data_IF_963992897942
#
_entry.id   IF_963992897942
#
_cell.length_a   1.000
_cell.length_b   1.000
_cell.length_c   1.000
_cell.angle_alpha   90.00
_cell.angle_beta   90.00
_cell.angle_gamma   90.00
#
_symmetry.space_group_name_H-M   'P 1'
#
loop_
_entity.id
_entity.type
_entity.pdbx_description
1 polymer ?
#
# COMPACT_ATOMS: atom_id res chain seq x y z
N UNK A 1 -27.12 8.36 -57.06
CA UNK A 1 -27.37 7.21 -55.73
C UNK A 1 -26.64 6.64 -54.97
N UNK A 2 -25.96 5.34 -56.19
CA UNK A 2 -24.83 4.60 -55.31
C UNK A 2 -24.03 4.86 -54.33
N UNK A 3 -23.37 6.17 -54.05
CA UNK A 3 -22.54 6.54 -53.74
C UNK A 3 -23.47 7.19 -51.38
N UNK A 4 -24.33 7.86 -52.16
CA UNK A 4 -25.18 8.20 -51.06
C UNK A 4 -25.84 6.93 -50.04
N UNK A 5 -26.02 6.03 -50.56
CA UNK A 5 -26.75 4.68 -50.21
C UNK A 5 -25.40 4.22 -49.47
N UNK A 6 -24.42 4.03 -50.04
CA UNK A 6 -22.84 3.24 -49.78
C UNK A 6 -22.20 4.64 -48.48
N UNK A 7 -22.50 5.54 -48.32
CA UNK A 7 -22.44 6.36 -47.20
C UNK A 7 -23.42 6.11 -46.01
N UNK A 8 -24.52 5.86 -46.24
CA UNK A 8 -25.29 6.18 -45.67
C UNK A 8 -25.33 4.38 -44.71
N UNK A 9 -25.33 3.14 -45.81
CA UNK A 9 -24.91 1.97 -44.80
C UNK A 9 -23.32 1.96 -44.28
N UNK A 10 -22.55 2.98 -44.45
CA UNK A 10 -21.28 2.89 -44.11
C UNK A 10 -21.49 3.87 -42.57
N UNK A 11 -21.95 4.89 -42.75
CA UNK A 11 -22.69 5.42 -41.10
C UNK A 11 -23.22 4.58 -40.49
N UNK A 12 -24.13 3.63 -40.78
CA UNK A 12 -25.05 2.99 -39.81
C UNK A 12 -23.83 1.76 -39.29
N UNK A 13 -23.11 1.51 -40.27
CA UNK A 13 -21.99 0.46 -39.60
C UNK A 13 -20.96 0.86 -38.62
N UNK A 14 -20.20 1.92 -38.87
CA UNK A 14 -19.57 2.86 -37.85
C UNK A 14 -20.55 2.96 -37.01
N UNK A 15 -21.74 3.53 -36.33
CA UNK A 15 -22.73 3.97 -35.39
C UNK A 15 -22.89 2.83 -34.81
N UNK A 16 -23.09 1.54 -35.32
CA UNK A 16 -23.23 0.26 -34.78
C UNK A 16 -21.82 -0.42 -34.29
N UNK A 17 -20.72 0.03 -34.60
CA UNK A 17 -19.54 -0.35 -33.96
C UNK A 17 -19.18 0.33 -32.97
N UNK A 18 -18.88 2.12 -33.32
CA UNK A 18 -18.93 2.55 -31.76
C UNK A 18 -20.04 2.29 -30.85
N UNK A 19 -21.11 1.51 -30.58
CA UNK A 19 -21.64 1.26 -29.43
C UNK A 19 -21.74 -0.06 -29.19
N UNK A 20 -20.96 -0.47 -30.27
CA UNK A 20 -20.50 -2.23 -29.89
C UNK A 20 -18.78 -1.79 -29.13
N UNK A 21 -18.24 -0.75 -29.12
CA UNK A 21 -17.08 -0.34 -28.50
C UNK A 21 -17.19 0.20 -27.12
N UNK A 22 -18.45 0.52 -26.34
CA UNK A 22 -18.93 0.90 -25.60
C UNK A 22 -19.21 -0.10 -25.03
N UNK A 23 -19.25 -1.34 -25.23
CA UNK A 23 -18.89 -2.67 -24.31
C UNK A 23 -17.18 -3.07 -24.00
N UNK A 24 -16.74 -2.59 -23.69
CA UNK A 24 -15.23 -2.84 -23.55
C UNK A 24 -14.89 -2.40 -22.58
N UNK A 25 -15.82 -2.27 -21.59
CA UNK A 25 -15.47 -2.58 -20.48
C UNK A 25 -15.67 -3.88 -19.35
N UNK A 26 -14.22 -4.67 -19.96
CA UNK A 26 -14.26 -5.54 -19.27
C UNK A 26 -14.09 -5.52 -17.49
N UNK A 27 -13.79 -4.61 -16.50
CA UNK A 27 -13.46 -4.12 -15.96
C UNK A 27 -14.22 -4.06 -14.41
N UNK A 28 -15.78 -4.16 -15.22
CA UNK A 28 -16.77 -3.61 -14.06
C UNK A 28 -17.71 -4.94 -13.64
N UNK A 29 -16.78 -6.79 -13.43
CA UNK A 29 -17.70 -7.43 -12.91
C UNK A 29 -16.23 -8.37 -12.56
N UNK A 30 -15.97 -7.58 -12.31
CA UNK A 30 -14.48 -7.92 -10.68
C UNK A 30 -15.89 -8.47 -9.86
N UNK A 31 -15.96 -9.50 -9.37
CA UNK A 31 -17.66 -9.86 -8.46
C UNK A 31 -17.01 -9.74 -7.20
N UNK A 32 -17.74 -8.83 -6.71
CA UNK A 32 -17.49 -8.51 -5.28
C UNK A 32 -17.19 -9.73 -4.31
N UNK A 33 -17.76 -11.08 -4.25
CA UNK A 33 -17.28 -12.15 -3.86
C UNK A 33 -16.22 -12.54 -4.30
N UNK A 34 -15.20 -12.14 -5.72
CA UNK A 34 -13.92 -12.81 -5.91
C UNK A 34 -12.95 -11.72 -4.98
N UNK A 35 -13.17 -10.32 -4.96
CA UNK A 35 -12.22 -9.81 -4.04
C UNK A 35 -12.70 -10.02 -2.48
N UNK A 36 -13.82 -10.27 -2.32
CA UNK A 36 -13.95 -10.96 -0.77
C UNK A 36 -13.04 -12.10 -0.58
N UNK A 37 -12.51 -13.23 -1.38
CA UNK A 37 -12.02 -14.30 -1.47
C UNK A 37 -10.47 -14.17 -1.23
N UNK A 38 -10.23 -12.99 -2.07
CA UNK A 38 -8.58 -12.83 -2.36
C UNK A 38 -8.53 -12.09 -0.66
N UNK A 39 -8.99 -11.06 -0.48
CA UNK A 39 -8.99 -10.20 1.01
C UNK A 39 -8.70 -11.40 2.15
N UNK A 40 -9.98 -12.32 2.07
CA UNK A 40 -9.66 -13.29 3.47
C UNK A 40 -8.50 -14.24 3.52
N UNK A 41 -8.39 -14.20 2.25
CA UNK A 41 -7.09 -15.30 2.21
C UNK A 41 -5.71 -14.26 2.47
N UNK A 42 -5.41 -13.24 1.94
CA UNK A 42 -4.70 -12.47 2.62
C UNK A 42 -4.90 -11.64 4.01
N UNK A 43 -5.77 -11.74 4.89
CA UNK A 43 -6.03 -11.97 5.99
C UNK A 43 -5.97 -13.04 6.95
N UNK A 44 -5.95 -14.31 6.29
CA UNK A 44 -5.48 -15.45 6.96
C UNK A 44 -4.41 -15.59 6.86
N UNK A 45 -3.83 -15.02 5.95
CA UNK A 45 -1.93 -15.25 5.97
C UNK A 45 -1.53 -14.26 6.67
N UNK A 46 -1.80 -12.83 7.14
CA UNK A 46 -1.48 -12.02 7.67
C UNK A 46 -1.79 -13.07 9.37
N UNK A 47 -2.71 -13.44 9.22
CA UNK A 47 -3.31 -14.07 10.31
C UNK A 47 -2.16 -15.29 10.84
N UNK A 48 -2.11 -16.04 10.15
CA UNK A 48 -0.87 -16.97 10.05
C UNK A 48 0.61 -16.44 10.92
N UNK A 49 0.76 -15.63 10.27
CA UNK A 49 2.09 -14.51 10.62
C UNK A 49 2.28 -14.56 11.83
N UNK A 50 1.66 -13.76 12.11
CA UNK A 50 1.13 -12.78 13.63
C UNK A 50 1.58 -14.17 14.56
N UNK A 51 0.88 -15.31 14.01
CA UNK A 51 0.77 -16.25 15.38
C UNK A 51 2.51 -16.89 15.41
N UNK A 52 2.66 -16.79 14.54
CA UNK A 52 4.32 -17.65 14.05
C UNK A 52 5.32 -16.74 14.72
N UNK A 53 5.25 -15.60 14.90
CA UNK A 53 5.97 -14.18 15.39
C UNK A 53 5.27 -14.24 16.98
N UNK A 54 4.48 -14.56 17.46
CA UNK A 54 3.98 -15.03 18.97
C UNK A 54 4.95 -16.60 19.38
N UNK A 55 4.39 -17.43 18.57
CA UNK A 55 5.21 -18.38 18.89
C UNK A 55 7.02 -18.56 18.76
N UNK A 56 7.46 -17.67 17.65
CA UNK A 56 8.99 -17.55 18.28
C UNK A 56 9.11 -16.73 19.17
N UNK A 57 8.48 -15.71 19.77
CA UNK A 57 8.79 -15.04 21.17
C UNK A 57 8.89 -15.94 22.16
N UNK A 58 7.48 -16.99 21.89
CA UNK A 58 7.56 -18.02 23.12
C UNK A 58 9.16 -18.62 23.01
N UNK A 59 9.32 -19.29 22.28
CA UNK A 59 10.57 -20.77 22.02
C UNK A 59 11.65 -19.74 22.05
N UNK A 60 11.69 -18.56 21.24
CA UNK A 60 13.37 -18.15 22.54
C UNK A 60 13.02 -17.58 23.52
N UNK A 61 12.03 -17.14 24.70
CA UNK A 61 12.27 -16.73 25.69
C UNK A 61 12.41 -18.43 26.61
N UNK A 62 12.12 -19.58 25.80
CA UNK A 62 12.10 -20.48 27.12
C UNK A 62 13.64 -21.00 26.35
N UNK A 63 14.25 -21.37 25.07
CA UNK A 63 15.57 -21.32 24.82
C UNK A 63 16.38 -20.56 25.63
N UNK A 64 16.11 -19.24 26.40
CA UNK A 64 17.11 -18.58 26.88
C UNK A 64 16.94 -18.91 28.13
N UNK A 65 15.65 -19.03 28.96
CA UNK A 65 15.68 -19.53 29.90
C UNK A 65 16.04 -20.71 30.06
N UNK A 66 15.81 -21.92 29.31
CA UNK A 66 17.05 -22.91 29.59
C UNK A 66 18.51 -23.51 29.07
N UNK A 67 18.64 -21.85 29.11
CA UNK A 67 20.48 -22.12 28.60
C UNK A 67 20.94 -22.89 27.37
N UNK A 68 19.92 -22.85 26.94
CA UNK A 68 20.29 -23.75 25.50
C UNK A 68 21.54 -23.36 24.69
N UNK A 69 22.40 -24.41 24.28
CA UNK A 69 23.74 -24.32 23.42
C UNK A 69 23.85 -24.36 22.18
N UNK A 70 22.60 -24.12 21.37
CA UNK A 70 22.11 -24.26 20.28
C UNK A 70 22.33 -23.08 19.68
N UNK A 71 23.23 -22.27 19.89
CA UNK A 71 23.21 -20.90 19.15
C UNK A 71 22.45 -20.71 17.61
N UNK A 72 22.90 -21.63 17.08
CA UNK A 72 22.49 -21.66 15.09
C UNK A 72 20.82 -21.42 15.13
N UNK A 73 20.33 -22.22 15.99
CA UNK A 73 18.56 -22.38 16.17
C UNK A 73 18.32 -21.32 16.75
N UNK A 74 19.21 -20.76 17.24
CA UNK A 74 18.15 -19.07 18.55
C UNK A 74 18.75 -18.26 17.30
N UNK A 75 19.68 -18.04 16.44
CA UNK A 75 20.18 -17.05 15.76
C UNK A 75 18.79 -17.50 14.16
N UNK A 76 18.39 -18.28 13.78
CA UNK A 76 17.31 -18.59 13.09
C UNK A 76 16.39 -18.03 13.65
N UNK A 77 15.60 -18.60 14.70
CA UNK A 77 14.35 -18.04 15.10
C UNK A 77 14.62 -16.26 15.66
N UNK A 78 15.30 -15.93 15.45
CA UNK A 78 15.50 -14.26 15.80
C UNK A 78 15.91 -13.80 14.27
N UNK A 79 15.91 -13.98 13.70
CA UNK A 79 16.17 -13.66 12.67
C UNK A 79 14.79 -13.90 11.18
N UNK A 80 13.73 -15.04 11.57
CA UNK A 80 12.58 -15.72 11.35
C UNK A 80 11.67 -14.57 11.95
N UNK A 81 12.01 -14.00 13.31
CA UNK A 81 10.90 -13.10 14.35
C UNK A 81 11.01 -12.31 13.57
N UNK A 82 12.25 -11.84 13.56
CA UNK A 82 12.70 -10.30 12.86
C UNK A 82 12.24 -9.60 11.52
N UNK A 83 12.24 -10.69 10.61
CA UNK A 83 11.65 -10.61 9.27
C UNK A 83 10.03 -10.48 9.03
N UNK A 84 9.31 -12.01 9.92
CA UNK A 84 7.94 -11.69 10.23
C UNK A 84 6.95 -10.61 10.61
N UNK A 85 8.03 -9.92 12.01
CA UNK A 85 7.91 -8.93 12.81
C UNK A 85 7.56 -7.61 11.83
N UNK A 86 8.81 -7.38 10.61
CA UNK A 86 8.55 -6.46 10.11
C UNK A 86 7.29 -6.62 8.96
N UNK A 87 7.23 -7.46 8.46
CA UNK A 87 6.42 -7.90 7.40
C UNK A 87 4.78 -7.23 7.79
N UNK A 88 4.56 -8.13 9.17
CA UNK A 88 3.13 -7.57 9.36
C UNK A 88 3.45 -6.29 9.99
N UNK A 89 4.29 -5.49 10.74
CA UNK A 89 4.45 -3.97 10.75
C UNK A 89 4.79 -3.93 12.42
N UNK A 90 4.69 -5.00 13.16
CA UNK A 90 4.71 -4.94 14.63
C UNK A 90 6.26 -4.11 15.10
N UNK A 91 7.19 -3.70 14.32
CA UNK A 91 8.03 -3.53 14.35
C UNK A 91 8.87 -2.49 13.66
N UNK A 92 9.26 -1.88 14.25
CA UNK A 92 10.33 -0.36 13.15
C UNK A 92 10.84 -1.03 12.07
N UNK A 93 11.21 -0.56 11.06
CA UNK A 93 12.17 -0.89 10.20
C UNK A 93 12.76 0.31 9.37
N UNK A 94 14.56 -0.17 9.21
CA UNK A 94 15.45 0.97 8.44
C UNK A 94 15.62 0.03 7.31
N UNK A 95 16.46 0.80 6.26
CA UNK A 95 17.23 0.10 4.77
C UNK A 95 16.83 1.30 3.91
N UNK A 96 17.69 1.31 2.77
CA UNK A 96 17.96 2.19 2.19
C UNK A 96 16.23 2.31 1.48
N UNK A 97 16.15 3.65 0.84
CA UNK A 97 14.38 3.72 0.38
C UNK A 97 14.52 5.33 -0.25
N UNK A 98 13.33 5.91 0.12
CA UNK A 98 12.83 7.52 0.03
C UNK A 98 11.93 7.90 0.67
N UNK A 99 12.18 9.32 0.40
CA UNK A 99 10.88 9.98 1.39
C UNK A 99 10.56 10.77 0.63
N UNK A 100 9.29 10.76 0.02
CA UNK A 100 8.33 11.33 -0.46
C UNK A 100 7.62 12.76 0.52
N UNK A 101 7.35 13.58 -0.30
CA UNK A 101 7.02 14.87 0.66
C UNK A 101 5.85 15.38 -0.65
N UNK A 102 4.78 15.45 -0.50
CA UNK A 102 3.70 15.93 -1.11
C UNK A 102 2.91 17.35 -0.51
N UNK A 103 3.06 18.50 -1.25
CA UNK A 103 2.34 19.41 -1.13
C UNK A 103 1.31 19.45 -1.70
N UNK A 104 0.09 20.00 -1.08
CA UNK A 104 -0.95 20.01 -1.52
C UNK A 104 -1.60 21.35 -0.88
N UNK A 105 -1.37 22.67 -1.42
CA UNK A 105 -2.05 23.98 -0.94
C UNK A 105 -3.17 24.17 -1.07
N UNK A 106 -3.83 23.89 -2.43
CA UNK A 106 -5.06 23.76 -2.56
C UNK A 106 -6.08 22.55 -2.00
N UNK A 107 -5.40 21.82 -1.35
CA UNK A 107 -6.76 20.65 -0.63
C UNK A 107 -7.02 19.88 -1.65
N UNK A 108 -6.15 19.58 -3.23
CA UNK A 108 -7.00 18.86 -4.04
C UNK A 108 -6.38 17.14 -4.37
N UNK A 109 -5.46 17.05 -3.12
CA UNK A 109 -5.24 15.34 -3.60
C UNK A 109 -6.14 14.37 -2.99
N UNK A 110 -6.74 13.68 -3.78
CA UNK A 110 -7.93 12.79 -3.10
C UNK A 110 -7.24 11.38 -2.55
N UNK A 111 -8.43 10.60 -1.78
CA UNK A 111 -7.48 9.59 -1.26
C UNK A 111 -7.83 8.61 -2.20
N UNK A 112 -8.09 8.43 -3.52
CA UNK A 112 -7.78 7.84 -4.17
C UNK A 112 -5.83 7.62 -5.12
N UNK A 113 -5.53 9.13 -5.16
CA UNK A 113 -4.41 9.41 -5.47
C UNK A 113 -3.47 9.25 -4.81
N UNK A 114 -3.62 9.03 -3.21
CA UNK A 114 -2.80 8.56 -2.06
C UNK A 114 -2.89 7.10 -2.59
N UNK A 115 -3.76 6.24 -2.36
CA UNK A 115 -3.78 5.02 -2.89
C UNK A 115 -2.66 4.98 -3.97
N UNK A 116 -2.87 5.32 -5.31
CA UNK A 116 -2.35 5.27 -5.90
C UNK A 116 -0.28 5.54 -5.63
N UNK A 117 -0.43 6.73 -5.26
CA UNK A 117 1.01 6.44 -4.68
C UNK A 117 1.55 5.27 -4.05
N UNK A 118 0.76 4.53 -3.06
CA UNK A 118 0.47 3.63 -2.19
C UNK A 118 1.04 2.60 -3.47
N UNK A 119 0.38 2.10 -3.55
CA UNK A 119 0.09 1.17 -5.19
C UNK A 119 1.61 1.17 -6.18
N UNK A 120 1.93 2.26 -6.65
CA UNK A 120 3.22 2.69 -7.18
C UNK A 120 3.94 2.02 -6.59
N UNK A 121 4.61 2.59 -5.52
CA UNK A 121 5.64 2.01 -4.22
C UNK A 121 5.54 0.64 -4.21
N UNK A 122 4.65 -0.30 -4.06
CA UNK A 122 4.45 -1.71 -3.60
C UNK A 122 4.45 -2.23 -4.93
N UNK A 123 4.12 -1.86 -6.38
CA UNK A 123 4.80 -2.48 -7.48
C UNK A 123 6.21 -1.91 -7.70
N UNK A 124 6.63 -1.08 -7.06
CA UNK A 124 8.64 -0.86 -7.71
C UNK A 124 9.54 -1.84 -6.11
N UNK A 125 8.63 -2.49 -5.61
CA UNK A 125 9.36 -3.50 -4.83
C UNK A 125 9.48 -2.59 -3.23
N UNK A 126 8.41 -1.73 -2.69
CA UNK A 126 8.55 -1.29 -1.22
C UNK A 126 8.03 -2.20 -0.28
N UNK A 127 9.26 -2.55 0.50
CA UNK A 127 8.81 -3.55 1.41
C UNK A 127 8.35 -3.27 2.84
N UNK A 128 8.77 -1.76 3.53
CA UNK A 128 7.87 -1.85 4.16
C UNK A 128 7.68 -0.42 3.93
N UNK A 129 6.25 0.98 4.49
CA UNK A 129 6.07 1.72 4.51
C UNK A 129 5.29 2.60 5.39
N UNK A 130 5.61 4.14 5.39
CA UNK A 130 4.80 4.67 6.56
C UNK A 130 4.42 5.94 6.03
N UNK A 131 2.55 6.51 5.81
CA UNK A 131 2.44 7.72 5.64
C UNK A 131 2.26 8.87 6.79
N UNK A 132 2.58 9.60 6.64
CA UNK A 132 2.59 11.01 7.59
C UNK A 132 2.18 12.41 6.86
N UNK A 133 1.59 13.02 7.90
CA UNK A 133 0.68 14.25 7.61
C UNK A 133 0.43 15.03 9.43
N UNK A 134 0.08 16.12 9.11
CA UNK A 134 -0.75 16.66 10.52
C UNK A 134 -1.59 16.21 10.80
N UNK A 135 -2.28 16.38 12.12
CA UNK A 135 -3.63 15.38 13.10
C UNK A 135 -3.99 16.14 14.07
N UNK A 136 -4.96 16.82 14.34
CA UNK A 136 -5.54 17.16 15.37
C UNK A 136 -4.28 18.24 15.97
N UNK A 137 -3.50 18.64 15.30
CA UNK A 137 -2.47 19.76 15.53
C UNK A 137 -1.19 19.34 15.45
N UNK A 138 -1.20 17.96 15.84
CA UNK A 138 0.36 17.29 15.79
C UNK A 138 0.89 16.74 14.66
N UNK A 139 1.86 15.87 14.23
CA UNK A 139 2.28 14.86 13.72
C UNK A 139 2.00 13.60 13.82
N UNK A 140 0.98 13.18 12.51
CA UNK A 140 0.46 11.82 12.94
C UNK A 140 0.87 10.86 11.85
N UNK A 141 1.68 9.71 11.85
CA UNK A 141 1.52 8.60 10.94
C UNK A 141 0.95 6.83 11.23
N UNK A 142 0.56 6.85 9.95
CA UNK A 142 -0.12 5.61 9.88
C UNK A 142 1.29 3.97 9.02
N UNK A 143 1.43 3.22 9.68
CA UNK A 143 2.28 2.23 9.12
C UNK A 143 1.19 1.46 8.19
N UNK A 144 1.60 1.38 6.68
CA UNK A 144 1.17 0.64 5.29
C UNK A 144 1.12 -0.67 5.72
N UNK A 145 -0.13 -1.52 5.62
CA UNK A 145 -0.38 -3.20 5.92
C UNK A 145 -1.01 -3.40 4.37
N UNK A 146 -0.90 -4.49 3.91
CA UNK A 146 -1.69 -5.00 3.27
C UNK A 146 -3.40 -4.64 3.06
N UNK A 147 -4.21 -4.41 4.60
CA UNK A 147 -5.36 -4.06 4.89
C UNK A 147 -5.55 -2.50 4.79
N UNK A 148 -4.65 -1.36 4.98
CA UNK A 148 -4.64 0.05 4.79
C UNK A 148 -5.55 0.13 3.67
N UNK A 149 -6.15 1.07 4.46
CA UNK A 149 -7.72 1.99 3.12
C UNK A 149 -7.00 3.28 3.55
N UNK A 150 -7.77 3.71 2.43
CA UNK A 150 -7.86 5.53 2.92
C UNK A 150 -8.84 6.32 2.12
N UNK A 151 -9.53 7.08 2.79
CA UNK A 151 -10.79 7.30 2.50
C UNK A 151 -10.80 9.29 2.96
N UNK A 152 -11.99 9.37 2.47
CA UNK A 152 -12.31 10.89 3.10
C UNK A 152 -11.99 12.06 1.75
N UNK A 153 -12.17 13.90 2.08
CA UNK A 153 -12.11 14.59 1.56
C UNK A 153 -10.73 14.75 1.54
N UNK A 154 -10.26 15.34 0.25
CA UNK A 154 -9.14 16.14 -0.15
C UNK A 154 -8.76 17.19 0.77
N UNK A 155 -7.42 17.24 1.51
CA UNK A 155 -7.04 18.17 2.63
C UNK A 155 -7.06 17.65 3.48
N UNK A 156 -7.98 16.21 4.06
CA UNK A 156 -8.51 15.38 5.41
C UNK A 156 -8.18 14.24 5.04
N UNK A 157 -7.47 13.32 4.51
CA UNK A 157 -7.51 11.97 3.98
C UNK A 157 -7.77 11.27 5.47
N UNK A 158 -8.26 10.14 5.21
CA UNK A 158 -8.67 9.21 6.56
C UNK A 158 -7.73 8.24 6.31
N UNK A 159 -6.70 7.66 6.88
CA UNK A 159 -5.62 6.31 6.46
C UNK A 159 -5.71 5.68 7.66
N UNK A 160 -6.29 4.33 7.69
CA UNK A 160 -6.16 3.01 8.90
C UNK A 160 -6.99 3.84 10.24
N UNK A 161 -7.55 4.76 10.34
CA UNK A 161 -8.65 5.40 11.40
C UNK A 161 -7.88 6.54 11.69
N UNK A 162 -6.73 7.00 11.07
CA UNK A 162 -6.11 8.04 11.60
C UNK A 162 -6.37 9.27 10.70
N UNK A 163 -6.61 10.65 10.87
CA UNK A 163 -7.13 11.65 9.61
C UNK A 163 -5.43 12.09 9.51
N UNK A 164 -5.16 12.49 8.23
CA UNK A 164 -3.76 13.01 8.20
C UNK A 164 -4.54 14.08 7.39
N UNK A 165 -3.91 15.50 7.21
CA UNK A 165 -3.89 16.79 6.54
C UNK A 165 -2.68 17.02 6.20
N UNK A 166 -2.51 17.81 4.63
CA UNK A 166 -1.42 18.48 4.37
C UNK A 166 -0.49 18.70 4.85
N UNK A 167 0.90 19.27 4.67
CA UNK A 167 1.44 18.36 3.74
C UNK A 167 2.24 16.86 3.68
N UNK A 168 1.81 16.06 3.24
CA UNK A 168 2.01 14.74 3.33
C UNK A 168 3.54 14.31 2.99
N UNK A 169 3.90 12.95 3.93
CA UNK A 169 5.07 12.68 3.71
C UNK A 169 5.17 10.93 3.31
N UNK A 170 5.37 10.10 2.73
CA UNK A 170 5.53 9.01 2.26
C UNK A 170 6.95 8.69 2.59
N UNK A 171 7.26 7.77 3.71
CA UNK A 171 8.60 7.00 3.53
C UNK A 171 8.90 5.48 3.79
N UNK A 172 9.08 5.10 2.04
CA UNK A 172 9.14 3.86 1.84
C UNK A 172 10.73 3.40 1.80
N UNK A 173 10.93 2.07 2.29
CA UNK A 173 12.34 1.12 2.03
C UNK A 173 12.04 -0.01 0.87
N UNK A 174 13.08 -0.06 0.49
CA UNK A 174 13.26 -0.61 -0.62
C UNK A 174 14.53 0.04 -2.13
N UNK A 175 14.42 -0.35 -3.37
CA UNK A 175 15.49 -0.18 -4.07
C UNK A 175 15.59 1.29 -4.23
N UNK A 176 16.12 2.32 -3.90
CA UNK A 176 15.87 3.97 -4.14
C UNK A 176 15.44 4.57 -5.45
N UNK A 177 16.39 3.98 -6.41
CA UNK A 177 16.33 4.48 -7.98
C UNK A 177 15.08 3.79 -8.58
N UNK A 178 14.90 2.31 -7.89
CA UNK A 178 13.31 1.53 -8.59
C UNK A 178 12.12 2.74 -8.39
N UNK A 179 12.38 2.73 -6.80
CA UNK A 179 10.74 3.70 -6.10
C UNK A 179 10.82 4.88 -7.08
N UNK A 180 12.08 5.94 -6.95
CA UNK A 180 11.83 7.02 -7.51
C UNK A 180 11.39 7.05 -8.80
N UNK A 181 12.02 6.02 -9.56
CA UNK A 181 11.68 5.43 -11.52
C UNK A 181 9.81 5.80 -11.47
N UNK A 182 9.61 5.06 -10.43
CA UNK A 182 7.84 4.68 -10.60
C UNK A 182 7.01 5.76 -10.18
N UNK A 183 7.46 6.56 -9.13
CA UNK A 183 6.68 8.15 -8.66
C UNK A 183 6.91 8.40 -10.42
N UNK A 184 8.17 8.74 -11.10
CA UNK A 184 8.11 9.66 -12.35
C UNK A 184 7.41 8.67 -13.87
N UNK A 185 6.83 7.58 -13.80
CA UNK A 185 5.72 7.26 -14.86
C UNK A 185 5.05 7.88 -15.09
N UNK A 186 4.88 8.52 -16.51
CA UNK A 186 3.64 9.60 -17.36
C UNK A 186 2.37 9.01 -16.76
N UNK A 187 1.58 9.59 -17.04
CA UNK A 187 -0.01 9.55 -16.11
C UNK A 187 -0.13 8.85 -14.86
N UNK A 188 1.09 8.73 -14.20
CA UNK A 188 1.25 8.00 -12.87
C UNK A 188 0.48 9.21 -11.38
N UNK A 189 0.71 8.88 -10.42
CA UNK A 189 0.46 9.53 -8.63
C UNK A 189 0.91 11.01 -9.35
N UNK A 190 2.45 11.15 -9.49
CA UNK A 190 3.07 12.60 -9.71
C UNK A 190 2.38 13.53 -10.47
N UNK A 191 2.42 12.90 -11.91
CA UNK A 191 1.03 13.72 -12.23
C UNK A 191 -0.18 14.21 -12.10
N UNK A 192 -0.76 13.15 -11.17
CA UNK A 192 -2.27 13.09 -10.79
C UNK A 192 -1.93 14.06 -9.40
N UNK A 193 -0.92 14.63 -9.02
CA UNK A 193 -0.92 15.39 -7.97
C UNK A 193 -0.54 16.80 -8.50
N UNK A 194 0.27 16.76 -9.38
CA UNK A 194 0.54 18.22 -9.48
C UNK A 194 -1.11 18.69 -10.20
N UNK A 195 -1.36 18.24 -11.27
CA UNK A 195 -3.03 18.40 -11.84
C UNK A 195 -3.69 18.70 -11.27
N UNK A 196 -3.99 18.63 -9.96
CA UNK A 196 -4.73 19.52 -8.38
C UNK A 196 -4.25 20.32 -8.21
N UNK A 197 -3.23 20.94 -8.63
CA UNK A 197 -1.95 21.63 -8.08
C UNK A 197 -0.94 21.73 -6.29
N UNK A 198 -1.28 20.55 -6.61
CA UNK A 198 0.32 19.63 -5.56
C UNK A 198 1.34 19.76 -6.22
N UNK A 199 2.90 19.05 -5.75
CA UNK A 199 3.92 19.10 -5.68
C UNK A 199 4.46 17.75 -5.01
N UNK A 200 5.37 17.03 -6.05
CA UNK A 200 5.66 15.81 -4.96
C UNK A 200 7.48 16.26 -4.91
N UNK A 201 7.76 15.81 -3.86
CA UNK A 201 9.66 16.05 -4.08
C UNK A 201 9.62 14.60 -3.73
N UNK A 202 10.73 14.10 -4.39
CA UNK A 202 11.40 12.42 -4.20
C UNK A 202 12.53 12.53 -3.28
N UNK A 203 13.26 12.27 -2.29
CA UNK A 203 14.59 11.93 -1.81
C UNK A 203 14.50 10.54 -1.17
N UNK A 204 15.92 10.21 -2.41
CA UNK A 204 16.41 9.09 -2.22
C UNK A 204 17.36 8.82 -1.06
N UNK A 205 18.00 7.79 -0.63
CA UNK A 205 18.56 7.96 1.09
C UNK A 205 19.23 6.07 0.80
N UNK A 206 20.30 6.27 1.60
CA UNK A 206 20.68 5.24 1.83
C UNK A 206 20.20 4.81 3.71
N UNK A 207 19.30 5.42 4.42
CA UNK A 207 18.76 4.90 5.17
C UNK A 207 17.89 6.17 5.22
N UNK A 208 16.11 5.52 5.19
CA UNK A 208 15.10 5.93 5.55
C UNK A 208 14.60 4.85 6.95
N UNK A 209 14.09 5.38 7.94
CA UNK A 209 13.29 4.77 8.79
C UNK A 209 11.73 4.54 8.55
N UNK A 210 11.21 3.56 9.16
CA UNK A 210 9.86 3.61 9.07
C UNK A 210 9.91 2.98 10.58
N UNK A 211 9.02 3.74 11.50
CA UNK A 211 8.89 4.06 12.50
C UNK A 211 7.17 3.76 13.41
N UNK A 212 6.48 3.86 12.12
CA UNK A 212 5.50 3.64 12.55
C UNK A 212 4.73 2.03 12.72
N UNK A 213 4.20 1.66 13.82
CA UNK A 213 3.59 0.26 13.86
C UNK A 213 2.13 -0.02 13.78
N UNK A 214 1.88 -0.95 12.90
CA UNK A 214 0.65 -1.53 12.91
C UNK A 214 0.10 -2.18 14.00
N UNK A 215 -1.18 -1.90 14.81
CA UNK A 215 -1.68 -2.10 16.18
C UNK A 215 -2.97 -3.70 15.43
N UNK A 216 -2.53 -4.49 15.85
CA UNK A 216 -3.28 -6.10 15.47
C UNK A 216 -4.84 -5.97 16.12
N UNK A 217 -6.01 -6.09 15.38
CA UNK A 217 -7.07 -5.88 15.29
C UNK A 217 -7.06 -7.01 16.04
N UNK A 218 -7.95 -7.43 17.22
CA UNK A 218 -8.26 -8.31 17.78
C UNK A 218 -9.23 -9.26 16.85
N UNK A 219 -8.85 -10.75 17.21
CA UNK A 219 -9.59 -11.58 16.37
C UNK A 219 -10.59 -12.41 17.30
N UNK A 220 -12.21 -11.97 16.57
CA UNK A 220 -13.65 -12.72 16.89
C UNK A 220 -13.77 -14.22 16.96
N UNK A 221 -12.70 -15.06 15.65
CA UNK A 221 -13.30 -16.14 15.01
C UNK A 221 -11.80 -16.96 14.84
N UNK A 222 -11.16 -16.22 13.83
CA UNK A 222 -9.97 -16.79 13.57
C UNK A 222 -9.37 -17.39 14.73
N UNK A 223 -9.21 -18.46 14.96
CA UNK A 223 -7.66 -19.00 15.66
C UNK A 223 -6.59 -19.79 15.14
N UNK A 224 -5.58 -19.68 15.36
CA UNK A 224 -3.98 -20.49 14.72
C UNK A 224 -4.91 -22.15 14.62
N UNK A 225 -4.27 -22.54 13.91
CA UNK A 225 -3.98 -23.85 13.43
C UNK A 225 -2.74 -24.78 14.42
N UNK A 226 -2.96 -25.46 15.42
CA UNK A 226 -2.25 -25.84 16.60
C UNK A 226 -1.07 -26.65 15.52
#
# INVERSE_FOLDING_TARGET
MLAVLLCLVLGIAIATQVRQTDSGDALDTARPADLLVLLDSLQQREAALNREVTDLQRTLAELQASGSSDQAAIENARARLAALSILIGTVPATGPGVTLTIGDPSSGVAAETMLDVINELRAAGAEAMEIRGSGGGDQSSVRIGVDTWVVGPAGALVVDSTTLNPPYSIVAIGDPPTLAAAMNIPGGAMDSIERVGGSMVIQQSDRVDVTALRQPKPRQYAQPVK
#
